data_IF_099079304643
#
_entry.id   IF_099079304643
#
_cell.length_a   1.000
_cell.length_b   1.000
_cell.length_c   1.000
_cell.angle_alpha   90.00
_cell.angle_beta   90.00
_cell.angle_gamma   90.00
#
_symmetry.space_group_name_H-M   'P 1'
#
loop_
_entity.id
_entity.type
_entity.pdbx_description
1 polymer ?
#
# COMPACT_ATOMS: atom_id res chain seq x y z
N UNK A 1 -8.96 10.66 -31.68
CA UNK A 1 -7.34 9.32 -31.77
C UNK A 1 -5.69 10.16 -31.25
N UNK A 2 -5.78 11.35 -31.47
CA UNK A 2 -4.71 12.00 -31.36
C UNK A 2 -4.26 12.22 -29.59
N UNK A 3 -5.01 12.32 -29.00
CA UNK A 3 -5.06 12.71 -27.62
C UNK A 3 -4.79 11.22 -26.99
N UNK A 4 -5.26 10.64 -27.43
CA UNK A 4 -5.62 8.49 -26.73
C UNK A 4 -3.88 8.16 -27.42
N UNK A 5 -3.72 8.49 -28.54
CA UNK A 5 -2.40 8.24 -29.10
C UNK A 5 -1.29 8.78 -27.95
N UNK A 6 -1.28 9.81 -27.61
CA UNK A 6 0.06 10.62 -26.77
C UNK A 6 -0.01 9.95 -25.75
N UNK A 7 -1.54 9.72 -25.20
CA UNK A 7 -1.36 8.89 -23.73
C UNK A 7 -0.57 7.86 -24.00
N UNK A 8 -1.00 6.70 -24.78
CA UNK A 8 -0.48 5.30 -25.34
C UNK A 8 1.21 5.78 -24.99
N UNK A 9 1.91 6.21 -25.90
CA UNK A 9 2.91 6.56 -26.32
C UNK A 9 4.04 7.31 -25.54
N UNK A 10 3.17 7.94 -24.38
CA UNK A 10 4.13 8.73 -22.95
C UNK A 10 3.81 7.22 -21.98
N UNK A 11 3.30 6.15 -22.82
CA UNK A 11 3.60 4.67 -21.36
C UNK A 11 2.27 4.74 -20.36
N UNK A 12 1.17 5.89 -20.56
CA UNK A 12 -0.09 5.43 -19.86
C UNK A 12 -1.10 4.29 -20.60
N UNK A 13 -1.00 3.04 -19.93
CA UNK A 13 -2.08 2.20 -20.26
C UNK A 13 -3.43 2.35 -19.82
N UNK A 14 -4.10 2.52 -20.56
CA UNK A 14 -5.43 3.38 -20.61
C UNK A 14 -6.38 1.73 -20.01
N UNK A 15 -6.22 1.10 -18.94
CA UNK A 15 -7.21 0.63 -18.07
C UNK A 15 -8.44 0.53 -18.12
N UNK A 16 -8.99 1.90 -18.19
CA UNK A 16 -9.94 2.61 -18.15
C UNK A 16 -11.22 2.47 -19.39
N UNK A 17 -10.21 2.05 -20.41
CA UNK A 17 -10.76 1.45 -21.83
C UNK A 17 -10.71 0.31 -22.59
N UNK A 18 -10.31 -0.98 -21.18
CA UNK A 18 -10.43 -2.04 -21.79
C UNK A 18 -12.08 -2.86 -21.59
N UNK A 19 -12.13 -3.37 -23.14
CA UNK A 19 -13.66 -4.01 -23.25
C UNK A 19 -13.73 -4.98 -22.29
N UNK A 20 -12.84 -5.83 -21.79
CA UNK A 20 -12.92 -6.82 -20.51
C UNK A 20 -13.24 -6.00 -19.46
N UNK A 21 -13.14 -4.74 -18.91
CA UNK A 21 -13.13 -3.82 -18.00
C UNK A 21 -11.64 -3.67 -17.14
N UNK A 22 -11.61 -3.29 -16.10
CA UNK A 22 -10.67 -3.00 -15.40
C UNK A 22 -9.78 -4.12 -14.59
N UNK A 23 -8.39 -4.60 -15.18
CA UNK A 23 -8.01 -5.79 -14.37
C UNK A 23 -8.14 -6.05 -12.50
N UNK A 24 -8.39 -6.96 -12.22
CA UNK A 24 -8.53 -7.31 -10.39
C UNK A 24 -7.52 -7.03 -9.95
N UNK A 25 -7.93 -6.06 -8.98
CA UNK A 25 -6.62 -5.30 -8.40
C UNK A 25 -5.93 -3.83 -9.10
N UNK A 26 -6.55 -3.68 -10.32
CA UNK A 26 -6.35 -2.28 -10.47
C UNK A 26 -6.58 -1.14 -9.61
N UNK A 27 -7.63 -1.13 -9.14
CA UNK A 27 -7.95 -0.05 -7.89
C UNK A 27 -6.60 0.32 -7.28
N UNK A 28 -5.36 -0.46 -7.21
CA UNK A 28 -4.03 0.34 -7.26
C UNK A 28 -3.75 1.42 -8.22
N UNK A 29 -3.68 1.24 -9.04
CA UNK A 29 -3.67 2.08 -10.09
C UNK A 29 -4.04 3.68 -10.51
N UNK A 30 -5.41 3.44 -9.86
CA UNK A 30 -6.20 4.60 -9.67
C UNK A 30 -6.07 5.02 -8.49
N UNK A 31 -5.05 4.63 -7.76
CA UNK A 31 -4.79 5.14 -6.27
C UNK A 31 -3.26 6.23 -6.78
N UNK A 32 -2.87 5.86 -8.16
CA UNK A 32 -1.79 6.58 -8.63
C UNK A 32 -0.56 7.26 -7.83
N UNK A 33 0.44 7.04 -7.71
CA UNK A 33 1.80 7.81 -8.11
C UNK A 33 1.90 7.62 -6.76
N UNK A 34 1.93 7.83 -5.68
CA UNK A 34 1.96 7.53 -4.43
C UNK A 34 1.09 8.49 -3.25
N UNK A 35 -0.25 8.73 -4.37
CA UNK A 35 -1.26 9.06 -3.29
C UNK A 35 -1.91 7.89 -2.59
N UNK A 36 -2.66 8.68 -1.27
CA UNK A 36 -3.12 7.90 -0.65
C UNK A 36 -4.20 8.18 0.01
N UNK A 37 -5.35 7.31 0.17
CA UNK A 37 -6.86 7.77 0.64
C UNK A 37 -6.78 7.60 2.24
N UNK A 38 -7.72 8.51 3.10
CA UNK A 38 -7.64 8.16 4.27
C UNK A 38 -9.01 6.94 4.68
N UNK A 39 -9.66 6.63 3.43
CA UNK A 39 -11.02 5.70 3.22
C UNK A 39 -10.59 4.58 2.26
N UNK A 40 -11.12 3.69 2.15
CA UNK A 40 -11.16 2.75 1.33
C UNK A 40 -9.88 2.35 1.08
N UNK A 41 -9.25 2.08 1.64
CA UNK A 41 -7.48 1.33 1.87
C UNK A 41 -7.15 0.03 1.87
N UNK A 42 -8.51 -0.63 2.18
CA UNK A 42 -8.27 -1.58 3.04
C UNK A 42 -9.22 -2.41 1.78
N UNK A 43 -8.85 -3.07 1.32
CA UNK A 43 -9.74 -4.03 0.04
C UNK A 43 -9.09 -5.35 0.05
N UNK A 44 -9.99 -6.20 -0.41
CA UNK A 44 -10.01 -7.73 -0.79
C UNK A 44 -10.48 -7.89 -2.00
N UNK A 45 -9.77 -9.21 -2.95
CA UNK A 45 -10.26 -9.57 -3.90
C UNK A 45 -10.12 -11.33 -3.98
N UNK A 46 -10.70 -11.97 -4.33
CA UNK A 46 -10.77 -13.90 -4.24
C UNK A 46 -9.11 -14.37 -4.98
N UNK A 47 -8.63 -13.28 -5.74
CA UNK A 47 -7.48 -13.55 -6.66
C UNK A 47 -6.50 -13.13 -6.12
N UNK A 48 -6.23 -12.01 -5.60
CA UNK A 48 -5.09 -11.38 -5.02
C UNK A 48 -4.94 -11.39 -3.58
N UNK A 49 -5.90 -11.98 -2.81
CA UNK A 49 -6.35 -11.71 -1.18
C UNK A 49 -6.14 -10.02 -0.74
N UNK A 50 -6.03 -10.45 0.94
CA UNK A 50 -6.31 -8.78 1.67
C UNK A 50 -5.22 -8.48 1.12
N UNK A 51 -5.67 -6.92 0.99
CA UNK A 51 -4.02 -5.65 1.24
C UNK A 51 -4.77 -4.36 1.79
N UNK A 52 -4.06 -4.32 2.78
CA UNK A 52 -4.00 -3.38 4.35
C UNK A 52 -2.95 -2.09 3.98
N UNK A 53 -3.47 -1.32 3.11
CA UNK A 53 -2.39 -0.07 2.56
C UNK A 53 -2.67 0.99 3.80
N UNK A 54 -3.66 1.29 4.20
CA UNK A 54 -3.19 2.41 5.59
C UNK A 54 -4.32 1.74 6.51
N UNK A 55 -3.74 1.85 8.13
CA UNK A 55 -4.38 1.84 9.06
C UNK A 55 -4.96 2.79 9.45
N UNK A 56 -5.94 2.57 10.93
CA UNK A 56 -5.82 4.04 11.40
C UNK A 56 -4.60 4.26 12.09
N UNK A 57 -3.63 4.00 12.47
CA UNK A 57 -2.21 4.32 12.86
C UNK A 57 -1.44 4.63 12.08
N UNK A 58 -1.80 4.17 10.60
CA UNK A 58 -0.98 5.00 9.53
C UNK A 58 -0.44 3.88 7.94
N UNK A 59 0.34 4.49 7.72
CA UNK A 59 0.58 3.84 6.39
C UNK A 59 1.60 2.73 6.70
N UNK A 60 0.77 0.80 6.28
CA UNK A 60 1.30 -0.14 6.43
C UNK A 60 2.42 -0.40 5.21
N UNK A 61 3.98 -0.70 5.64
CA UNK A 61 4.67 -0.69 5.22
C UNK A 61 5.08 -2.59 4.78
N UNK A 62 4.36 -3.57 5.74
CA UNK A 62 4.31 -4.96 5.44
C UNK A 62 3.28 -6.01 5.65
N UNK A 63 2.82 -6.44 4.97
CA UNK A 63 2.06 -7.58 5.20
C UNK A 63 2.72 -9.13 6.22
N UNK A 64 2.47 -9.88 7.08
CA UNK A 64 2.56 -11.12 7.80
C UNK A 64 1.73 -11.83 7.00
N UNK A 65 2.48 -12.98 6.68
CA UNK A 65 1.55 -14.33 6.13
C UNK A 65 2.30 -15.19 6.56
N UNK A 66 1.71 -16.15 6.96
CA UNK A 66 1.32 -17.58 7.56
C UNK A 66 1.57 -18.72 6.19
N UNK A 67 1.96 -19.74 6.50
CA UNK A 67 2.00 -20.85 5.71
C UNK A 67 0.66 -20.82 4.90
N UNK A 68 -0.58 -20.83 5.30
CA UNK A 68 -1.60 -20.68 4.12
C UNK A 68 -1.87 -19.36 3.72
N UNK A 69 -0.76 -18.73 3.39
CA UNK A 69 -0.90 -17.43 3.41
C UNK A 69 -2.16 -16.40 3.46
N UNK A 70 -2.27 -16.57 5.08
CA UNK A 70 -3.42 -15.70 5.70
C UNK A 70 -2.39 -14.64 6.13
N UNK A 71 -3.34 -13.59 6.23
CA UNK A 71 -2.58 -12.07 6.66
C UNK A 71 -2.75 -12.43 8.38
N UNK A 72 -1.76 -12.33 8.84
CA UNK A 72 -1.11 -12.73 10.64
C UNK A 72 -0.82 -11.58 11.36
N UNK A 73 -0.49 -10.64 10.60
CA UNK A 73 0.24 -9.20 11.28
C UNK A 73 0.07 -8.65 10.09
N UNK A 74 0.50 -6.94 10.76
CA UNK A 74 1.32 -5.78 9.64
C UNK A 74 2.61 -4.82 10.61
N UNK A 75 3.01 -4.64 9.66
CA UNK A 75 3.84 -3.48 9.87
C UNK A 75 3.68 -1.78 9.62
N UNK A 76 3.43 -1.08 10.54
CA UNK A 76 3.38 0.21 10.02
C UNK A 76 4.33 1.30 10.40
N UNK A 77 3.90 2.25 9.78
CA UNK A 77 4.57 3.78 10.53
C UNK A 77 3.40 4.77 10.71
N UNK A 78 3.39 5.47 12.24
CA UNK A 78 2.42 6.45 12.23
C UNK A 78 3.00 7.85 12.01
N UNK A 79 2.74 8.04 10.28
CA UNK A 79 3.36 9.06 9.76
C UNK A 79 2.82 10.48 10.36
N UNK A 80 1.73 11.03 11.09
CA UNK A 80 1.55 12.15 11.88
C UNK A 80 2.71 12.32 12.92
N UNK A 81 2.78 11.39 13.77
CA UNK A 81 3.61 11.62 14.89
C UNK A 81 5.38 11.45 14.66
N UNK A 82 5.39 10.79 13.18
CA UNK A 82 6.79 10.80 12.54
C UNK A 82 7.57 12.71 12.25
N UNK A 83 6.60 13.15 11.42
CA UNK A 83 5.93 14.34 10.82
C UNK A 83 6.69 15.35 11.73
N UNK A 84 5.78 15.18 12.90
CA UNK A 84 5.57 16.03 14.06
C UNK A 84 6.90 15.91 14.38
N UNK A 85 7.68 14.70 14.83
CA UNK A 85 8.74 14.63 15.85
C UNK A 85 10.09 15.31 14.78
N UNK A 86 10.09 14.88 13.59
CA UNK A 86 10.95 15.16 12.46
C UNK A 86 10.76 16.78 12.65
N UNK A 87 9.53 17.65 12.31
CA UNK A 87 9.29 19.37 12.55
C UNK A 87 9.71 19.64 14.00
N UNK A 88 10.38 18.73 14.92
CA UNK A 88 10.51 19.38 16.56
C UNK A 88 12.47 18.87 16.32
N UNK A 89 12.30 18.46 15.11
CA UNK A 89 14.53 18.40 15.15
C UNK A 89 14.84 17.19 15.25
N UNK A 90 14.05 16.34 15.31
CA UNK A 90 14.45 14.84 15.07
C UNK A 90 14.88 14.24 13.85
N UNK A 91 15.77 13.71 14.07
CA UNK A 91 16.27 12.85 12.54
C UNK A 91 15.32 12.26 11.76
N UNK A 92 15.29 11.92 10.18
CA UNK A 92 14.72 11.36 9.82
C UNK A 92 14.18 9.63 10.15
N UNK A 93 15.62 9.00 10.34
CA UNK A 93 15.63 7.44 10.41
C UNK A 93 15.54 7.28 11.12
N UNK A 94 15.80 8.54 12.58
CA UNK A 94 15.27 7.85 14.20
C UNK A 94 13.44 8.04 14.31
N UNK A 95 13.01 9.30 13.55
CA UNK A 95 11.88 8.88 13.70
C UNK A 95 10.91 8.00 12.99
N UNK A 96 11.55 7.73 11.63
CA UNK A 96 10.84 6.57 11.38
C UNK A 96 11.02 5.23 11.95
N UNK A 97 12.18 4.92 12.64
CA UNK A 97 12.11 4.12 13.82
C UNK A 97 11.08 3.57 14.81
N UNK A 98 11.38 4.93 15.26
CA UNK A 98 10.78 5.07 16.64
C UNK A 98 9.24 5.37 16.62
N UNK A 99 8.38 5.39 15.20
CA UNK A 99 7.09 5.71 14.72
C UNK A 99 6.53 4.65 13.98
N UNK A 100 7.66 3.52 13.66
CA UNK A 100 7.67 2.08 13.29
C UNK A 100 7.08 1.22 14.42
N UNK A 101 5.73 0.99 14.25
CA UNK A 101 5.24 -0.85 14.68
C UNK A 101 5.04 -1.81 14.38
N UNK A 102 4.65 -2.99 14.53
CA UNK A 102 4.41 -4.56 14.23
C UNK A 102 2.99 -4.75 15.19
N UNK A 103 2.03 -4.99 14.39
CA UNK A 103 0.82 -5.64 15.05
C UNK A 103 0.06 -7.04 14.86
N UNK A 104 -0.29 -7.71 15.30
CA UNK A 104 -0.73 -9.24 15.25
C UNK A 104 0.46 -9.86 15.44
N UNK A 105 0.42 -11.25 15.23
CA UNK A 105 1.44 -12.31 14.60
C UNK A 105 2.53 -12.12 13.75
N UNK A 106 3.16 -10.27 13.83
CA UNK A 106 3.77 -10.70 12.74
C UNK A 106 5.27 -10.94 12.92
N UNK A 107 6.10 -11.47 14.11
CA UNK A 107 7.18 -12.32 14.00
C UNK A 107 7.19 -13.49 14.01
N UNK A 108 5.70 -14.33 13.77
CA UNK A 108 5.91 -15.87 13.69
C UNK A 108 4.97 -15.97 11.89
N UNK A 109 5.50 -14.75 11.18
CA UNK A 109 5.32 -14.68 9.35
C UNK A 109 6.33 -15.38 9.01
N UNK A 110 5.86 -16.63 8.21
CA UNK A 110 6.83 -17.14 7.42
C UNK A 110 7.20 -16.59 5.86
N UNK A 111 6.45 -15.57 5.47
CA UNK A 111 6.54 -14.32 4.60
C UNK A 111 5.95 -12.86 4.76
N UNK A 112 7.06 -12.05 4.53
CA UNK A 112 6.16 -10.70 4.49
C UNK A 112 6.09 -10.23 3.10
N UNK A 113 5.08 -9.46 2.83
CA UNK A 113 4.76 -9.20 1.57
C UNK A 113 4.46 -7.09 1.80
N UNK A 114 5.31 -6.69 0.58
CA UNK A 114 4.96 -5.14 0.44
C UNK A 114 3.39 -4.76 -0.50
N UNK A 115 2.15 -4.72 0.38
CA UNK A 115 0.85 -4.61 -0.07
C UNK A 115 0.96 -4.10 -1.36
N UNK A 116 1.50 -3.08 -1.42
CA UNK A 116 1.70 -2.42 -3.21
C UNK A 116 2.36 -2.86 -4.31
N UNK A 117 2.91 -3.72 -4.04
CA UNK A 117 3.96 -4.11 -4.94
C UNK A 117 3.45 -5.70 -5.67
N UNK A 118 2.94 -6.46 -4.67
CA UNK A 118 2.52 -7.50 -4.52
C UNK A 118 1.06 -8.06 -4.54
#
# INVERSE_FOLDING_TARGET
>A
MRELFLQIVYGRSQTAFSENGLPIGAGLEDLGKGLRSQVGTMFSTKVKGPRYLEMAEGYVLEEALDENNEVIGYKTVHLGKMLEAIKNGMDANEAFKKFTSVKGRFEDAVKTIDPRKE
#
